data_IF_697896490947
#
_entry.id   IF_697896490947
#
_cell.length_a   1.000
_cell.length_b   1.000
_cell.length_c   1.000
_cell.angle_alpha   90.00
_cell.angle_beta   90.00
_cell.angle_gamma   90.00
#
_symmetry.space_group_name_H-M   'P 1'
#
loop_
_entity.id
_entity.type
_entity.pdbx_description
1 polymer ?
#
# COMPACT_ATOMS: atom_id res chain seq x y z
N UNK A 1 -34.94 -51.01 -23.53
CA UNK A 1 -34.99 -50.53 -24.83
C UNK A 1 -34.83 -49.00 -25.16
N UNK A 2 -33.80 -48.45 -25.84
CA UNK A 2 -33.28 -47.26 -25.69
C UNK A 2 -34.38 -47.00 -27.34
N UNK A 3 -34.74 -46.01 -27.16
CA UNK A 3 -35.50 -44.93 -28.82
C UNK A 3 -34.96 -44.40 -29.35
N UNK A 4 -33.86 -44.14 -30.59
CA UNK A 4 -33.38 -43.40 -31.05
C UNK A 4 -33.97 -41.92 -31.30
N UNK A 5 -33.32 -41.28 -30.49
CA UNK A 5 -33.50 -39.21 -30.78
C UNK A 5 -33.02 -39.33 -32.13
N UNK A 6 -34.19 -38.69 -32.88
CA UNK A 6 -34.29 -37.52 -33.82
C UNK A 6 -33.43 -36.85 -34.29
N UNK A 7 -32.50 -36.81 -35.16
CA UNK A 7 -32.10 -35.58 -35.59
C UNK A 7 -32.66 -35.39 -36.96
N UNK A 8 -33.03 -33.55 -36.74
CA UNK A 8 -33.72 -32.90 -37.76
C UNK A 8 -32.63 -32.40 -38.69
N UNK A 9 -32.14 -32.45 -39.63
CA UNK A 9 -31.17 -31.62 -40.53
C UNK A 9 -31.70 -30.36 -41.14
N UNK A 10 -31.13 -29.19 -40.67
CA UNK A 10 -31.43 -27.81 -41.03
C UNK A 10 -30.76 -27.66 -42.22
N UNK A 11 -31.29 -27.42 -43.27
CA UNK A 11 -31.18 -27.81 -44.66
C UNK A 11 -31.00 -25.91 -44.76
N UNK A 12 -29.81 -25.16 -44.34
CA UNK A 12 -29.43 -23.53 -45.09
C UNK A 12 -29.71 -23.76 -46.64
N UNK A 13 -30.54 -23.27 -47.36
CA UNK A 13 -30.55 -23.06 -48.87
C UNK A 13 -29.17 -22.26 -49.07
N UNK A 14 -29.17 -21.82 -50.00
CA UNK A 14 -28.05 -21.18 -50.72
C UNK A 14 -28.98 -20.04 -51.98
N UNK A 15 -28.70 -18.84 -51.41
CA UNK A 15 -28.67 -17.92 -52.21
C UNK A 15 -28.08 -17.90 -53.08
N UNK A 16 -27.83 -18.09 -54.10
CA UNK A 16 -26.68 -17.75 -55.16
C UNK A 16 -26.60 -15.85 -55.56
N UNK A 17 -25.45 -15.88 -54.93
CA UNK A 17 -24.74 -14.41 -55.39
C UNK A 17 -23.68 -14.37 -56.21
N UNK A 18 -23.81 -14.37 -57.68
CA UNK A 18 -22.53 -13.96 -58.25
C UNK A 18 -22.26 -13.36 -58.03
N UNK A 19 -20.92 -13.05 -57.50
CA UNK A 19 -19.89 -11.97 -57.17
C UNK A 19 -18.23 -12.60 -56.92
N UNK A 20 -17.28 -12.52 -57.87
CA UNK A 20 -16.13 -12.77 -57.60
C UNK A 20 -15.85 -11.92 -55.95
N UNK A 21 -16.12 -12.47 -54.46
CA UNK A 21 -15.13 -12.06 -53.76
C UNK A 21 -13.96 -12.91 -53.31
N UNK A 22 -12.87 -12.59 -53.54
CA UNK A 22 -11.74 -13.17 -53.36
C UNK A 22 -12.05 -13.12 -51.84
N UNK A 23 -12.14 -14.17 -50.88
CA UNK A 23 -11.82 -13.96 -49.51
C UNK A 23 -10.47 -14.82 -49.07
N UNK A 24 -9.85 -14.03 -48.67
CA UNK A 24 -8.62 -14.79 -48.21
C UNK A 24 -9.41 -15.66 -46.81
N UNK A 25 -9.29 -16.81 -46.33
CA UNK A 25 -9.49 -16.98 -45.06
C UNK A 25 -8.69 -16.46 -44.19
N UNK A 26 -8.68 -16.03 -43.13
CA UNK A 26 -7.84 -15.35 -42.22
C UNK A 26 -7.43 -16.35 -41.13
N UNK A 27 -7.98 -17.86 -41.44
CA UNK A 27 -7.55 -19.35 -40.51
C UNK A 27 -6.98 -20.26 -41.68
N UNK A 28 -5.97 -21.40 -41.75
CA UNK A 28 -5.51 -22.11 -41.78
C UNK A 28 -5.91 -23.21 -41.55
N UNK A 29 -6.74 -23.33 -40.11
CA UNK A 29 -6.77 -24.48 -39.17
C UNK A 29 -8.43 -24.79 -38.95
N UNK A 30 -8.79 -25.85 -38.98
CA UNK A 30 -10.20 -26.71 -39.36
C UNK A 30 -10.39 -26.43 -37.61
N UNK A 31 -11.69 -26.02 -37.70
CA UNK A 31 -12.29 -25.44 -36.29
C UNK A 31 -12.72 -26.52 -35.69
N UNK A 32 -12.03 -27.28 -34.96
CA UNK A 32 -12.30 -28.67 -34.37
C UNK A 32 -13.86 -27.47 -32.95
N UNK A 33 -14.69 -28.12 -32.65
CA UNK A 33 -15.52 -28.22 -31.77
C UNK A 33 -14.55 -28.25 -30.14
N UNK A 34 -15.23 -27.58 -29.12
CA UNK A 34 -14.94 -27.69 -28.09
C UNK A 34 -15.38 -29.31 -27.00
N UNK A 35 -14.00 -29.80 -26.90
CA UNK A 35 -14.61 -31.10 -26.25
C UNK A 35 -14.54 -31.17 -24.71
N UNK A 36 -16.04 -31.30 -24.35
CA UNK A 36 -16.48 -31.31 -23.11
C UNK A 36 -16.00 -32.19 -22.67
N UNK A 37 -15.17 -32.21 -21.34
CA UNK A 37 -15.11 -33.33 -20.59
C UNK A 37 -16.17 -34.00 -19.77
N UNK A 38 -16.42 -35.39 -20.37
CA UNK A 38 -17.69 -36.10 -19.35
C UNK A 38 -17.49 -36.32 -18.21
N UNK A 39 -16.91 -35.25 -17.46
CA UNK A 39 -16.76 -35.23 -16.03
C UNK A 39 -17.30 -34.20 -15.22
N UNK A 40 -17.80 -33.53 -15.67
CA UNK A 40 -18.50 -32.60 -15.53
C UNK A 40 -20.32 -32.76 -14.65
N UNK A 41 -20.22 -33.49 -13.16
CA UNK A 41 -20.86 -34.12 -13.01
C UNK A 41 -22.94 -33.90 -13.49
N UNK A 42 -23.47 -34.35 -13.29
CA UNK A 42 -25.54 -33.79 -13.47
C UNK A 42 -25.52 -33.93 -12.53
N UNK A 43 -25.29 -33.09 -11.39
CA UNK A 43 -25.92 -33.06 -10.16
C UNK A 43 -26.17 -31.90 -9.49
N UNK A 44 -27.64 -31.50 -8.58
CA UNK A 44 -27.24 -29.89 -8.17
C UNK A 44 -25.88 -29.62 -7.75
N UNK A 45 -25.76 -28.71 -8.15
CA UNK A 45 -24.34 -27.91 -7.44
C UNK A 45 -24.31 -28.06 -5.74
N UNK A 46 -22.98 -28.63 -5.20
CA UNK A 46 -22.73 -29.09 -4.39
C UNK A 46 -23.50 -27.94 -3.07
N UNK A 47 -23.65 -28.32 -2.01
CA UNK A 47 -24.10 -27.30 -1.02
C UNK A 47 -23.30 -25.88 -0.70
N UNK A 48 -23.32 -25.04 -0.78
CA UNK A 48 -22.59 -23.94 0.07
C UNK A 48 -21.61 -24.33 0.92
N UNK A 49 -20.82 -24.43 1.16
CA UNK A 49 -20.10 -25.08 2.59
C UNK A 49 -20.04 -24.23 3.51
N UNK A 50 -21.08 -24.66 4.88
CA UNK A 50 -21.35 -24.05 5.54
C UNK A 50 -20.17 -23.92 6.47
N UNK A 51 -20.50 -22.65 7.24
CA UNK A 51 -19.34 -22.20 7.91
C UNK A 51 -19.02 -22.75 8.84
N UNK A 52 -17.91 -23.57 8.89
CA UNK A 52 -17.16 -24.47 9.89
C UNK A 52 -17.76 -23.50 11.31
N UNK A 53 -18.26 -24.10 12.49
CA UNK A 53 -18.18 -23.47 13.66
C UNK A 53 -16.81 -23.02 14.31
N UNK A 54 -16.13 -22.04 13.95
CA UNK A 54 -15.15 -21.76 14.27
C UNK A 54 -14.61 -21.82 15.73
N UNK A 55 -13.98 -22.74 15.94
CA UNK A 55 -13.16 -23.27 17.04
C UNK A 55 -11.70 -22.66 17.07
N UNK A 56 -11.42 -21.87 18.06
CA UNK A 56 -10.54 -20.91 17.87
C UNK A 56 -8.83 -21.80 18.11
N UNK A 57 -9.26 -23.35 18.69
CA UNK A 57 -8.42 -24.19 19.09
C UNK A 57 -8.10 -24.81 17.13
N UNK A 58 -9.06 -25.01 16.58
CA UNK A 58 -8.63 -25.51 15.21
C UNK A 58 -7.69 -24.70 14.75
N UNK A 59 -8.04 -23.50 14.66
CA UNK A 59 -7.38 -22.14 13.99
C UNK A 59 -6.36 -22.21 14.34
N UNK A 60 -5.71 -22.38 15.54
CA UNK A 60 -4.28 -22.42 15.83
C UNK A 60 -3.69 -23.27 15.79
N UNK A 61 -4.26 -25.01 15.99
CA UNK A 61 -3.31 -26.30 15.19
C UNK A 61 -3.28 -25.86 13.46
N UNK A 62 -4.07 -25.41 12.69
CA UNK A 62 -3.85 -25.40 11.31
C UNK A 62 -2.56 -24.11 11.54
N UNK A 63 -3.11 -23.39 11.99
CA UNK A 63 -1.31 -22.21 11.69
C UNK A 63 -0.12 -22.67 12.31
N UNK A 64 -0.17 -23.35 13.08
CA UNK A 64 0.83 -24.07 13.71
C UNK A 64 1.46 -25.26 12.32
N UNK A 65 0.90 -26.18 12.09
CA UNK A 65 0.92 -26.82 11.11
C UNK A 65 1.49 -26.24 10.13
N UNK A 66 0.95 -25.31 9.55
CA UNK A 66 1.35 -24.41 8.08
C UNK A 66 2.40 -24.11 8.40
N UNK A 67 2.94 -23.40 9.70
CA UNK A 67 4.36 -22.64 9.88
C UNK A 67 5.23 -23.71 10.01
N UNK A 68 5.20 -24.95 10.60
CA UNK A 68 6.15 -25.76 10.84
C UNK A 68 6.01 -26.95 9.20
N UNK A 69 5.16 -26.91 8.50
CA UNK A 69 5.87 -26.90 6.88
C UNK A 69 6.10 -26.19 6.10
N UNK A 70 6.14 -24.99 6.23
CA UNK A 70 6.92 -23.59 5.60
C UNK A 70 8.42 -24.12 6.35
N UNK A 71 8.53 -23.95 7.91
CA UNK A 71 10.12 -24.29 8.31
C UNK A 71 10.81 -25.54 7.04
N UNK A 72 10.03 -26.92 7.31
CA UNK A 72 10.29 -27.92 6.52
C UNK A 72 10.86 -27.11 5.30
N UNK A 73 10.40 -27.13 4.66
CA UNK A 73 10.20 -26.34 2.86
C UNK A 73 11.25 -25.73 2.77
N UNK A 74 11.98 -24.45 3.94
CA UNK A 74 12.69 -24.02 4.25
C UNK A 74 14.11 -24.36 4.34
N UNK A 75 14.17 -25.76 5.22
CA UNK A 75 15.22 -26.60 5.63
C UNK A 75 15.85 -26.98 4.39
N UNK A 76 14.73 -27.64 3.74
CA UNK A 76 14.76 -28.08 2.39
C UNK A 76 15.61 -27.12 1.04
N UNK A 77 15.41 -26.08 1.15
CA UNK A 77 15.78 -25.33 -0.15
C UNK A 77 16.89 -24.90 0.55
N UNK A 78 17.19 -24.72 1.43
CA UNK A 78 18.90 -24.26 2.16
C UNK A 78 20.00 -25.13 2.24
N UNK A 79 19.03 -26.61 2.11
CA UNK A 79 20.14 -27.58 2.39
C UNK A 79 20.64 -27.95 0.34
N UNK A 80 19.60 -27.51 -0.42
CA UNK A 80 19.73 -27.43 -1.67
C UNK A 80 21.00 -26.75 -2.27
N UNK A 81 20.98 -25.46 -1.46
CA UNK A 81 22.16 -23.77 -1.86
C UNK A 81 23.17 -24.19 -1.76
N UNK A 82 23.68 -25.51 -0.80
CA UNK A 82 25.06 -26.23 0.06
C UNK A 82 26.21 -26.13 -1.49
N UNK A 83 25.79 -26.49 -2.66
CA UNK A 83 26.63 -27.33 -3.56
C UNK A 83 27.39 -26.33 -4.22
N UNK A 84 27.02 -24.82 -4.45
CA UNK A 84 28.12 -23.66 -5.08
C UNK A 84 27.54 -22.66 -5.14
N UNK A 85 27.97 -21.53 -4.32
CA UNK A 85 27.71 -20.32 -3.79
C UNK A 85 28.38 -19.68 -2.86
N UNK A 86 29.14 -18.39 -2.66
CA UNK A 86 29.80 -17.61 -1.78
C UNK A 86 29.00 -17.35 -0.68
N UNK A 87 29.33 -16.96 0.45
CA UNK A 87 29.11 -16.61 1.71
C UNK A 87 28.02 -15.33 1.98
N UNK A 88 28.09 -14.49 0.98
CA UNK A 88 26.50 -13.43 0.75
C UNK A 88 25.29 -14.09 0.06
N UNK A 89 25.19 -15.23 -0.08
CA UNK A 89 24.32 -15.99 -1.15
C UNK A 89 23.11 -17.02 0.19
N UNK A 90 24.05 -16.88 0.95
CA UNK A 90 22.97 -17.69 2.25
C UNK A 90 22.36 -17.00 3.15
N UNK A 91 21.20 -17.32 3.83
CA UNK A 91 21.02 -16.60 5.28
C UNK A 91 21.63 -17.27 6.21
N UNK A 92 22.20 -16.51 6.89
CA UNK A 92 23.28 -16.97 8.08
C UNK A 92 22.75 -16.72 9.69
N UNK A 93 21.19 -16.27 9.84
CA UNK A 93 20.70 -16.91 10.62
C UNK A 93 19.38 -17.61 10.67
N UNK A 94 19.31 -18.15 11.87
CA UNK A 94 18.18 -18.99 11.90
C UNK A 94 16.63 -18.83 12.81
N UNK A 95 17.04 -18.07 13.62
CA UNK A 95 16.03 -17.69 14.46
C UNK A 95 16.08 -15.60 14.89
N UNK A 96 14.82 -15.07 14.69
CA UNK A 96 14.76 -13.67 14.50
C UNK A 96 13.81 -13.64 15.97
N UNK A 97 14.39 -12.63 16.86
CA UNK A 97 13.56 -12.61 18.26
C UNK A 97 13.53 -10.93 18.55
N UNK A 98 12.92 -10.38 19.37
CA UNK A 98 12.80 -9.28 19.95
C UNK A 98 13.04 -8.98 21.26
N UNK A 99 14.18 -8.14 21.79
CA UNK A 99 14.55 -8.33 22.98
C UNK A 99 14.65 -6.82 23.66
N UNK A 100 14.09 -6.76 24.65
CA UNK A 100 14.96 -5.31 25.63
C UNK A 100 16.04 -5.45 25.79
N UNK A 101 16.56 -4.02 25.59
CA UNK A 101 17.64 -4.21 25.85
C UNK A 101 18.08 -2.91 26.31
N UNK A 102 18.47 -1.78 27.21
CA UNK A 102 19.06 -0.77 27.90
C UNK A 102 17.95 0.03 27.38
N UNK A 103 16.63 -0.29 27.98
CA UNK A 103 15.23 0.49 27.73
C UNK A 103 15.07 0.68 26.20
N UNK A 104 15.36 -0.17 25.49
CA UNK A 104 14.98 -0.35 24.10
C UNK A 104 14.68 -1.54 23.15
N UNK A 105 13.53 -1.88 22.58
CA UNK A 105 13.68 -2.91 21.41
C UNK A 105 14.35 -3.04 20.73
N UNK A 106 14.86 -4.34 20.42
CA UNK A 106 15.85 -4.82 19.59
C UNK A 106 15.73 -6.09 18.70
N UNK A 107 15.90 -5.91 17.39
CA UNK A 107 15.89 -7.04 16.86
C UNK A 107 17.41 -7.95 16.61
N UNK A 108 17.20 -9.16 16.66
CA UNK A 108 18.26 -10.21 17.00
C UNK A 108 18.01 -11.09 16.04
N UNK A 109 19.09 -11.26 15.12
CA UNK A 109 19.15 -12.46 14.41
C UNK A 109 20.10 -13.15 15.13
N UNK A 110 19.38 -14.47 15.69
CA UNK A 110 20.17 -15.42 16.40
C UNK A 110 20.86 -14.79 17.86
N UNK A 111 22.01 -14.39 17.47
CA UNK A 111 22.59 -14.03 19.31
C UNK A 111 23.13 -12.48 18.18
N UNK A 112 22.62 -11.65 16.99
CA UNK A 112 23.72 -10.22 17.74
C UNK A 112 22.30 -9.67 16.78
N UNK A 113 22.32 -7.99 16.95
CA UNK A 113 20.91 -7.41 17.23
C UNK A 113 21.77 -7.11 15.58
N UNK A 114 20.30 -6.73 14.89
CA UNK A 114 20.45 -6.09 13.93
C UNK A 114 20.96 -4.46 13.56
N UNK A 115 21.91 -4.25 12.47
CA UNK A 115 22.55 -3.17 12.49
C UNK A 115 21.83 -2.11 11.46
N UNK A 116 22.24 -0.98 11.34
CA UNK A 116 21.91 0.25 10.36
C UNK A 116 23.07 -0.27 9.62
N UNK A 117 22.56 -0.30 7.90
CA UNK A 117 23.21 -0.53 6.82
C UNK A 117 24.70 -0.06 6.41
N UNK A 118 24.63 1.57 6.93
CA UNK A 118 25.36 2.23 7.01
C UNK A 118 26.12 3.02 8.02
N UNK A 119 26.07 3.17 8.86
CA UNK A 119 26.53 3.29 10.47
C UNK A 119 26.95 2.61 11.13
N UNK A 120 26.22 1.06 11.62
CA UNK A 120 26.58 0.02 11.73
C UNK A 120 26.39 0.28 12.97
N UNK A 121 25.33 1.28 13.85
CA UNK A 121 24.79 1.33 14.60
C UNK A 121 23.72 0.72 15.12
N UNK A 122 23.40 -0.11 15.99
CA UNK A 122 22.16 -1.10 16.53
C UNK A 122 20.92 -0.25 16.33
N UNK A 123 20.15 -0.68 15.68
CA UNK A 123 18.82 -0.41 15.29
C UNK A 123 17.53 -0.70 16.71
N UNK A 124 17.87 0.45 17.24
CA UNK A 124 16.50 0.63 18.82
C UNK A 124 15.57 1.48 18.30
N UNK A 125 14.68 0.65 18.68
CA UNK A 125 12.67 0.84 18.47
C UNK A 125 12.26 1.11 20.01
N UNK A 126 12.09 2.55 20.17
CA UNK A 126 11.17 2.78 21.10
C UNK A 126 10.19 1.79 22.17
N UNK A 127 10.55 1.12 23.14
CA UNK A 127 9.70 0.85 24.01
C UNK A 127 8.28 0.56 23.61
N UNK A 128 7.60 1.87 23.71
CA UNK A 128 5.88 2.31 23.00
C UNK A 128 6.04 1.38 21.59
N UNK A 129 6.68 1.13 20.75
CA UNK A 129 6.16 0.44 19.37
C UNK A 129 7.01 -1.30 19.35
N UNK A 130 6.35 -1.96 20.25
CA UNK A 130 6.70 -3.51 19.80
C UNK A 130 5.58 -3.99 18.97
N UNK A 131 4.80 -2.98 17.88
CA UNK A 131 4.14 -4.02 16.73
C UNK A 131 5.52 -3.71 15.15
N UNK A 132 5.68 -2.35 15.38
CA UNK A 132 7.12 -1.79 14.63
C UNK A 132 8.12 -3.31 14.86
N UNK A 133 8.70 -3.47 15.85
CA UNK A 133 9.90 -4.36 16.21
C UNK A 133 9.11 -5.52 16.02
N UNK A 134 8.29 -5.98 16.14
CA UNK A 134 7.48 -7.25 15.28
C UNK A 134 7.50 -7.43 14.15
N UNK A 135 7.17 -6.27 13.34
CA UNK A 135 7.08 -6.35 12.42
C UNK A 135 8.45 -6.56 11.33
N UNK A 136 9.36 -5.62 12.02
CA UNK A 136 11.02 -5.95 11.42
C UNK A 136 11.31 -6.91 11.76
N UNK A 137 10.88 -7.86 12.48
CA UNK A 137 11.40 -9.48 13.27
C UNK A 137 10.82 -10.00 12.00
N UNK A 138 9.60 -10.31 11.80
CA UNK A 138 8.77 -10.47 10.77
C UNK A 138 9.34 -10.30 9.20
N UNK A 139 9.65 -9.37 9.22
CA UNK A 139 10.48 -8.99 7.92
C UNK A 139 11.89 -9.93 7.74
N UNK A 140 12.69 -9.54 8.57
CA UNK A 140 13.93 -10.42 8.47
C UNK A 140 13.80 -12.22 8.78
N UNK A 141 12.45 -12.54 9.43
CA UNK A 141 12.42 -13.63 9.58
C UNK A 141 12.05 -14.51 7.97
N UNK A 142 11.10 -13.48 7.23
CA UNK A 142 10.68 -14.09 6.03
C UNK A 142 11.88 -13.72 4.77
N UNK A 143 13.05 -13.44 5.07
CA UNK A 143 14.40 -13.37 4.42
C UNK A 143 15.15 -14.68 3.73
N UNK A 144 15.31 -15.14 2.60
CA UNK A 144 15.77 -16.16 2.31
C UNK A 144 17.13 -16.47 2.06
N UNK A 145 17.85 -15.11 1.85
CA UNK A 145 19.35 -15.32 2.07
C UNK A 145 19.41 -13.66 2.33
N UNK A 146 20.88 -13.54 2.98
CA UNK A 146 21.70 -12.07 3.34
C UNK A 146 21.36 -11.39 2.36
N UNK A 147 21.24 -11.57 0.81
CA UNK A 147 21.51 -10.83 -0.43
C UNK A 147 20.12 -10.14 -0.56
N UNK A 148 18.84 -10.58 -0.08
CA UNK A 148 17.53 -10.15 0.13
C UNK A 148 17.59 -8.96 0.95
N UNK A 149 18.70 -9.30 1.93
CA UNK A 149 18.75 -7.76 3.02
C UNK A 149 19.30 -6.46 2.15
N UNK A 150 19.81 -6.68 1.19
CA UNK A 150 20.20 -5.43 0.41
C UNK A 150 18.85 -5.09 -0.44
N UNK A 151 18.06 -5.98 -0.53
CA UNK A 151 17.00 -5.25 -1.42
C UNK A 151 15.69 -4.22 -1.01
N UNK A 152 16.06 -3.06 -0.93
CA UNK A 152 14.47 -2.31 -0.32
C UNK A 152 13.32 -2.47 -0.05
N UNK A 153 13.49 -3.32 -1.08
CA UNK A 153 11.45 -3.96 -1.40
C UNK A 153 11.40 -4.96 -0.65
N UNK A 154 12.30 -5.54 0.18
CA UNK A 154 12.28 -7.00 0.58
C UNK A 154 12.60 -5.97 2.56
N UNK A 155 12.78 -5.35 2.56
CA UNK A 155 13.17 -4.60 3.89
C UNK A 155 12.50 -3.23 4.12
N UNK A 156 11.48 -3.02 3.66
CA UNK A 156 10.79 -1.37 3.64
C UNK A 156 10.83 -1.14 4.72
N UNK A 157 10.89 -1.43 6.05
CA UNK A 157 10.21 -1.38 7.63
C UNK A 157 11.77 -0.88 8.20
N UNK A 158 12.95 -1.74 7.60
CA UNK A 158 14.18 -2.19 8.00
C UNK A 158 14.42 -0.55 7.89
N UNK A 159 14.43 -0.63 5.87
CA UNK A 159 14.42 1.03 5.35
C UNK A 159 13.90 1.96 6.28
N UNK A 160 13.22 2.27 6.39
CA UNK A 160 12.18 3.18 7.21
C UNK A 160 12.77 3.74 8.53
N UNK A 161 12.91 2.66 9.32
CA UNK A 161 13.41 3.31 10.98
C UNK A 161 14.98 4.01 10.98
N UNK A 162 15.87 3.15 9.55
CA UNK A 162 16.90 3.79 9.44
C UNK A 162 16.67 5.21 9.07
N UNK A 163 15.45 5.23 7.96
CA UNK A 163 15.76 6.83 7.64
C UNK A 163 15.53 7.44 8.99
N UNK A 164 14.54 7.47 9.80
CA UNK A 164 14.41 8.23 11.03
C UNK A 164 15.27 8.09 11.59
N UNK A 165 15.91 7.15 12.01
CA UNK A 165 17.50 7.24 13.30
C UNK A 165 18.59 7.94 12.49
N UNK A 166 18.29 8.13 10.71
CA UNK A 166 19.06 9.60 10.07
C UNK A 166 19.01 10.71 10.15
N UNK A 167 17.75 10.87 10.45
CA UNK A 167 17.31 12.29 10.36
C UNK A 167 17.31 12.91 12.41
N UNK A 168 17.34 11.77 13.03
CA UNK A 168 17.59 12.18 14.22
C UNK A 168 18.92 12.49 14.62
N UNK A 169 19.51 11.96 14.44
CA UNK A 169 21.39 12.15 14.53
C UNK A 169 21.63 13.21 13.30
N UNK A 170 20.79 13.67 12.24
CA UNK A 170 21.27 15.23 11.86
C UNK A 170 20.97 15.95 12.43
N UNK A 171 19.72 16.14 13.05
CA UNK A 171 19.19 17.24 14.29
C UNK A 171 19.84 17.11 14.93
N UNK A 172 20.61 15.89 15.85
CA UNK A 172 21.48 15.88 17.01
C UNK A 172 23.04 16.90 16.96
N UNK A 173 23.56 16.83 15.06
CA UNK A 173 24.44 17.15 14.70
C UNK A 173 24.57 18.59 15.20
N UNK A 174 25.69 19.31 15.75
CA UNK A 174 26.16 20.46 15.68
C UNK A 174 26.26 20.92 14.43
N UNK A 175 25.09 22.18 14.24
CA UNK A 175 24.89 23.41 12.96
C UNK A 175 23.72 24.07 13.16
N UNK A 176 23.32 24.19 12.00
CA UNK A 176 21.67 25.24 12.02
C UNK A 176 20.45 24.50 13.07
N UNK A 177 19.54 25.30 13.35
CA UNK A 177 18.65 24.51 14.51
C UNK A 177 17.63 23.84 13.33
N UNK A 178 17.87 24.01 12.36
CA UNK A 178 16.94 22.74 11.51
C UNK A 178 17.80 21.91 10.61
N UNK A 179 17.88 20.38 10.73
CA UNK A 179 19.27 19.74 9.71
C UNK A 179 18.97 20.11 7.97
N UNK A 180 20.13 20.39 7.45
CA UNK A 180 19.65 19.99 5.73
C UNK A 180 18.85 19.07 5.50
N UNK A 181 18.70 17.76 6.63
CA UNK A 181 17.93 16.33 5.48
C UNK A 181 16.66 16.96 5.70
N UNK A 182 15.96 17.54 7.09
CA UNK A 182 15.02 17.69 7.18
C UNK A 182 14.27 19.24 6.11
N UNK A 183 15.07 19.81 6.53
CA UNK A 183 15.03 21.18 4.98
C UNK A 183 14.88 20.32 3.64
N UNK A 184 15.43 19.26 3.67
CA UNK A 184 15.30 18.58 1.91
C UNK A 184 14.21 18.08 2.32
N UNK A 185 13.81 17.67 3.13
CA UNK A 185 12.36 16.79 3.00
C UNK A 185 11.44 17.87 2.97
N UNK A 186 11.05 18.74 4.01
CA UNK A 186 10.01 19.81 4.22
C UNK A 186 10.48 20.72 2.63
N UNK A 187 11.26 20.88 1.89
CA UNK A 187 11.60 21.51 0.28
C UNK A 187 10.46 20.78 -0.70
N UNK A 188 10.81 19.13 -0.13
CA UNK A 188 10.22 18.40 -1.80
C UNK A 188 8.67 17.98 -1.00
N UNK A 189 8.36 17.64 0.20
CA UNK A 189 6.62 18.29 0.44
C UNK A 189 5.83 18.81 0.18
N UNK A 190 6.85 20.27 -0.09
CA UNK A 190 5.96 21.60 0.32
C UNK A 190 5.72 21.59 -1.58
N UNK A 191 6.49 20.83 -2.22
CA UNK A 191 6.65 20.93 -4.04
C UNK A 191 5.18 19.95 -4.04
N UNK A 192 4.71 18.79 -3.35
CA UNK A 192 3.52 18.49 -3.15
C UNK A 192 2.35 19.23 -2.62
N UNK A 193 2.36 20.16 -1.36
CA UNK A 193 1.26 20.99 -0.87
C UNK A 193 1.16 21.98 -2.59
N UNK A 194 2.13 22.23 -3.53
CA UNK A 194 1.52 23.04 -4.73
C UNK A 194 0.99 22.54 -5.83
N UNK A 195 1.46 20.95 -5.71
CA UNK A 195 0.30 20.34 -6.90
C UNK A 195 -0.40 18.61 -6.47
N UNK A 196 -0.75 19.44 -5.26
CA UNK A 196 -1.72 18.08 -4.14
C UNK A 196 -2.73 17.63 -5.01
N UNK A 197 -2.36 16.24 -5.28
CA UNK A 197 -3.58 15.31 -5.58
C UNK A 197 -4.89 15.26 -5.80
N UNK A 198 -5.19 15.42 -4.17
CA UNK A 198 -6.56 15.76 -3.62
C UNK A 198 -7.20 17.04 -3.89
N UNK A 199 -6.38 18.25 -4.70
CA UNK A 199 -6.55 19.29 -4.86
C UNK A 199 -6.77 19.61 -6.33
N UNK A 200 -6.85 18.79 -7.07
CA UNK A 200 -6.45 18.63 -8.46
C UNK A 200 -7.82 18.00 -9.03
N UNK A 201 -9.00 18.61 -9.33
CA UNK A 201 -9.94 18.41 -9.88
C UNK A 201 -10.42 18.39 -11.28
N UNK A 202 -10.96 17.39 -11.79
CA UNK A 202 -11.54 17.12 -12.94
C UNK A 202 -12.34 17.94 -13.17
N UNK A 203 -12.37 18.59 -14.54
CA UNK A 203 -13.45 19.40 -15.24
C UNK A 203 -14.89 19.56 -14.80
N UNK A 204 -15.64 20.04 -14.90
CA UNK A 204 -17.31 20.15 -14.41
C UNK A 204 -17.97 19.51 -15.53
N UNK A 205 -18.58 18.14 -15.19
CA UNK A 205 -19.29 16.81 -15.53
C UNK A 205 -19.93 17.46 -16.88
N UNK A 206 -20.34 17.13 -18.05
CA UNK A 206 -20.91 17.28 -19.33
C UNK A 206 -21.77 15.86 -18.85
N UNK A 207 -23.37 16.08 -19.74
CA UNK A 207 -23.96 15.31 -20.05
C UNK A 207 -23.78 13.76 -20.44
N UNK A 208 -22.44 13.63 -20.74
CA UNK A 208 -22.15 11.94 -21.71
C UNK A 208 -20.66 11.68 -20.57
N UNK A 209 -20.60 12.27 -19.13
CA UNK A 209 -19.73 11.83 -18.46
C UNK A 209 -20.54 10.82 -17.69
N UNK A 210 -19.92 9.53 -16.99
CA UNK A 210 -20.28 8.49 -15.85
C UNK A 210 -20.64 9.18 -15.11
N UNK A 211 -21.44 8.66 -14.20
CA UNK A 211 -21.94 9.11 -12.98
C UNK A 211 -21.89 7.62 -12.34
N UNK A 212 -21.94 7.49 -11.18
CA UNK A 212 -21.94 6.77 -9.90
C UNK A 212 -23.60 6.49 -9.70
N UNK A 213 -23.64 5.14 -8.90
CA UNK A 213 -24.88 4.90 -8.65
C UNK A 213 -25.92 6.00 -7.33
N UNK A 214 -24.93 7.22 -7.02
CA UNK A 214 -25.28 7.88 -6.33
C UNK A 214 -25.93 9.15 -7.40
N UNK A 215 -25.50 9.21 -8.67
CA UNK A 215 -26.16 10.32 -9.34
C UNK A 215 -24.58 11.25 -9.44
N UNK A 216 -23.51 10.74 -8.77
CA UNK A 216 -22.33 12.04 -8.77
C UNK A 216 -21.40 11.78 -9.72
N UNK A 217 -20.80 12.58 -10.40
CA UNK A 217 -19.37 12.91 -11.09
C UNK A 217 -18.21 12.30 -10.32
N UNK A 218 -17.37 11.76 -11.13
CA UNK A 218 -16.05 11.72 -10.64
C UNK A 218 -15.55 13.50 -9.79
N UNK A 219 -15.56 14.56 -10.39
CA UNK A 219 -15.40 15.74 -10.30
C UNK A 219 -16.71 15.84 -8.52
N UNK A 220 -17.44 15.35 -8.60
CA UNK A 220 -17.95 15.56 -7.14
C UNK A 220 -17.24 14.86 -5.99
N UNK A 221 -16.94 13.27 -6.80
CA UNK A 221 -16.66 12.61 -5.46
C UNK A 221 -14.77 13.36 -5.28
N UNK A 222 -14.67 13.94 -5.65
CA UNK A 222 -12.95 14.41 -5.48
C UNK A 222 -13.19 15.39 -4.69
N UNK A 223 -14.42 16.42 -5.24
CA UNK A 223 -14.62 17.70 -4.10
C UNK A 223 -14.60 17.07 -2.60
N UNK A 224 -15.77 16.06 -2.32
CA UNK A 224 -16.41 15.75 -0.94
C UNK A 224 -15.18 15.14 -0.48
N UNK A 225 -14.48 14.22 -1.05
CA UNK A 225 -13.06 13.77 -0.50
C UNK A 225 -11.87 14.89 -0.16
N UNK A 226 -12.10 16.06 -0.92
CA UNK A 226 -10.70 17.02 -0.86
C UNK A 226 -11.74 17.88 0.69
N UNK A 227 -12.54 18.00 0.58
CA UNK A 227 -13.56 18.40 1.56
C UNK A 227 -13.36 17.81 2.96
N UNK A 228 -13.36 16.62 2.61
CA UNK A 228 -12.99 16.27 4.60
C UNK A 228 -11.73 16.25 4.82
N UNK A 229 -11.17 16.13 4.11
CA UNK A 229 -9.63 16.10 4.59
C UNK A 229 -9.20 17.39 4.62
N UNK A 230 -9.82 18.40 4.16
CA UNK A 230 -8.83 19.68 4.40
C UNK A 230 -9.76 20.41 5.76
N UNK A 231 -10.95 20.39 5.61
CA UNK A 231 -11.74 20.72 6.51
C UNK A 231 -11.02 19.61 7.83
N UNK A 232 -10.61 18.72 8.10
CA UNK A 232 -9.76 17.92 8.71
C UNK A 232 -8.80 18.88 9.47
N UNK A 233 -8.04 19.07 8.64
CA UNK A 233 -6.74 19.36 8.54
C UNK A 233 -6.99 21.22 9.25
N UNK A 234 -7.73 21.58 8.18
CA UNK A 234 -7.78 23.50 8.81
C UNK A 234 -8.22 23.48 10.04
N UNK A 235 -8.82 22.46 10.66
CA UNK A 235 -9.65 22.36 12.07
C UNK A 235 -8.74 22.00 12.95
N UNK A 236 -7.46 21.12 12.96
CA UNK A 236 -7.23 20.29 14.08
C UNK A 236 -5.97 20.56 13.81
N UNK A 237 -4.83 20.95 12.42
CA UNK A 237 -3.36 20.49 12.61
C UNK A 237 -3.03 21.93 12.23
N UNK A 238 -4.03 22.92 11.20
CA UNK A 238 -3.49 23.96 10.80
C UNK A 238 -4.53 25.26 10.86
N UNK A 239 -4.97 25.74 12.16
CA UNK A 239 -5.90 26.52 12.44
C UNK A 239 -5.64 27.70 11.35
N UNK A 240 -6.71 28.25 11.37
CA UNK A 240 -6.76 29.92 10.69
C UNK A 240 -6.47 29.82 8.92
N UNK A 241 -6.09 28.88 8.85
CA UNK A 241 -5.54 28.92 6.91
C UNK A 241 -6.69 28.32 6.49
N UNK A 242 -6.43 29.22 4.86
CA UNK A 242 -7.42 28.19 3.94
C UNK A 242 -6.48 27.60 2.89
N UNK A 243 -7.32 26.72 2.54
CA UNK A 243 -6.21 25.68 1.66
C UNK A 243 -7.52 25.91 0.04
N UNK A 244 -7.10 26.01 -1.15
CA UNK A 244 -7.43 26.11 -2.29
C UNK A 244 -7.74 25.13 -2.64
N UNK A 245 -8.31 25.08 -4.09
CA UNK A 245 -7.85 23.76 -5.02
C UNK A 245 -6.70 23.84 -5.74
N UNK A 246 -5.77 23.38 -6.39
CA UNK A 246 -4.84 23.82 -7.24
C UNK A 246 -5.03 23.92 -8.38
N UNK A 247 -5.89 22.78 -9.04
CA UNK A 247 -6.68 22.38 -10.53
C UNK A 247 -7.78 22.27 -10.25
N UNK A 248 -8.72 23.26 -10.98
CA UNK A 248 -9.89 23.29 -11.08
C UNK A 248 -11.00 23.16 -12.69
N UNK A 249 -10.02 22.02 -13.06
CA UNK A 249 -10.66 22.28 -14.55
C UNK A 249 -10.51 22.74 -16.02
N UNK A 250 -10.46 23.96 -15.45
CA UNK A 250 -10.12 25.22 -16.41
C UNK A 250 -8.91 25.61 -16.88
N UNK A 251 -7.83 25.30 -16.27
CA UNK A 251 -6.05 25.33 -16.45
C UNK A 251 -5.22 23.96 -16.11
N UNK A 252 -4.19 23.83 -17.01
CA UNK A 252 -3.53 23.01 -16.73
C UNK A 252 -2.57 23.50 -15.90
N UNK A 253 -2.30 24.51 -15.37
CA UNK A 253 -1.21 25.53 -14.58
C UNK A 253 -2.25 25.79 -13.29
N UNK A 254 -1.19 24.74 -12.26
CA UNK A 254 -1.36 25.06 -10.95
C UNK A 254 -1.51 26.40 -10.11
N UNK A 255 -2.50 26.78 -9.54
CA UNK A 255 -2.71 28.05 -9.08
C UNK A 255 -1.95 27.51 -7.45
N UNK A 256 -1.30 28.72 -7.05
CA UNK A 256 -0.78 29.05 -5.58
C UNK A 256 -1.83 29.10 -4.39
N UNK A 257 -1.43 28.73 -3.44
CA UNK A 257 -1.78 28.76 -2.51
C UNK A 257 -1.83 30.04 -1.90
N UNK A 258 -2.78 30.61 -0.58
CA UNK A 258 -2.51 32.14 -0.07
C UNK A 258 -1.52 32.11 0.68
N UNK A 259 -0.84 33.51 0.16
CA UNK A 259 0.66 33.83 1.18
C UNK A 259 0.39 33.66 2.70
N UNK A 260 1.58 32.66 3.28
CA UNK A 260 1.36 32.18 4.64
C UNK A 260 1.18 31.25 4.56
N UNK A 261 0.23 30.18 3.62
CA UNK A 261 -0.29 29.08 4.03
C UNK A 261 0.95 27.96 3.73
N UNK A 262 1.76 27.99 2.99
CA UNK A 262 3.38 27.30 2.73
C UNK A 262 4.00 27.65 3.64
N UNK A 263 4.09 28.79 4.62
CA UNK A 263 5.47 29.00 5.76
C UNK A 263 4.37 28.67 6.78
N UNK A 264 3.33 28.19 6.95
CA UNK A 264 2.81 27.33 8.61
C UNK A 264 2.85 26.08 7.69
N UNK A 265 2.57 25.46 6.87
CA UNK A 265 2.45 23.88 6.58
C UNK A 265 4.50 23.46 6.69
N UNK A 266 5.46 24.69 6.37
CA UNK A 266 6.31 24.34 6.28
C UNK A 266 7.04 24.29 8.17
N UNK A 267 6.66 25.15 8.39
CA UNK A 267 6.91 24.88 10.40
C UNK A 267 6.17 24.03 10.81
N UNK A 268 5.22 23.51 10.66
CA UNK A 268 4.78 22.33 10.68
C UNK A 268 5.33 20.82 10.51
N UNK A 269 5.48 20.88 9.65
CA UNK A 269 6.34 19.27 8.65
C UNK A 269 8.01 19.56 9.63
N UNK A 270 8.91 21.25 9.53
CA UNK A 270 10.03 20.72 10.39
C UNK A 270 9.78 20.77 11.88
N UNK A 271 8.64 20.89 12.54
CA UNK A 271 8.85 20.24 14.17
C UNK A 271 8.22 19.21 14.62
N UNK A 272 7.78 18.93 13.59
CA UNK A 272 7.86 17.09 13.54
C UNK A 272 8.75 16.05 14.08
N UNK A 273 8.36 14.90 15.27
CA UNK A 273 9.70 13.73 15.54
C UNK A 273 10.29 13.62 14.04
N UNK A 274 11.49 12.95 14.44
CA UNK A 274 12.00 12.10 13.54
C UNK A 274 11.16 10.52 12.75
N UNK A 275 10.21 10.47 13.78
CA UNK A 275 9.46 8.85 12.92
C UNK A 275 8.31 9.65 12.11
N UNK A 276 8.11 10.95 13.28
CA UNK A 276 6.95 11.47 12.25
C UNK A 276 6.91 11.92 10.93
N UNK A 277 7.99 12.74 10.64
CA UNK A 277 8.64 13.31 9.38
C UNK A 277 8.92 12.17 7.73
N UNK A 278 9.64 10.94 8.60
CA UNK A 278 9.66 9.89 7.85
C UNK A 278 8.80 9.07 7.39
N UNK A 279 7.76 9.56 8.13
CA UNK A 279 6.45 8.61 7.98
C UNK A 279 5.57 9.66 7.04
N UNK A 280 5.53 11.02 7.22
CA UNK A 280 5.35 11.59 6.54
C UNK A 280 5.95 12.08 5.20
N UNK A 281 7.26 11.82 4.73
CA UNK A 281 7.97 11.82 3.60
C UNK A 281 7.53 10.52 2.37
N UNK A 282 7.35 9.21 3.48
CA UNK A 282 6.91 8.23 2.75
C UNK A 282 5.43 8.31 2.22
N UNK A 283 4.82 8.48 3.00
CA UNK A 283 3.25 8.45 2.75
C UNK A 283 3.01 9.41 1.96
N UNK A 284 3.39 11.14 1.79
CA UNK A 284 3.44 11.64 0.78
C UNK A 284 3.88 11.46 -0.90
N UNK A 285 4.87 10.52 -0.69
CA UNK A 285 5.92 9.93 -1.64
C UNK A 285 5.14 9.24 -2.51
N UNK A 286 4.33 8.44 -1.38
CA UNK A 286 3.62 6.82 -1.96
C UNK A 286 2.20 7.39 -2.89
N UNK A 287 1.45 8.17 -2.00
CA UNK A 287 0.13 8.92 -2.10
C UNK A 287 0.26 9.97 -3.06
N UNK A 288 1.27 10.88 -3.42
CA UNK A 288 1.54 12.04 -4.17
C UNK A 288 0.60 12.91 -3.73
N UNK A 289 0.34 12.99 -2.15
CA UNK A 289 -0.67 13.81 -1.45
C UNK A 289 0.18 14.16 -0.24
N UNK A 290 0.73 15.75 0.01
CA UNK A 290 1.06 15.92 1.24
C UNK A 290 -0.34 16.33 2.07
N UNK A 291 -1.53 16.30 1.94
CA UNK A 291 -2.90 16.46 2.57
C UNK A 291 -3.49 15.17 3.09
N UNK A 292 -3.25 14.41 2.52
CA UNK A 292 -3.46 12.90 2.88
C UNK A 292 -2.35 12.10 3.64
N UNK A 293 -1.35 12.44 3.52
CA UNK A 293 0.15 12.14 4.37
C UNK A 293 -0.61 12.86 5.79
N UNK A 294 -0.64 13.74 5.81
CA UNK A 294 -0.46 14.93 7.16
C UNK A 294 -1.94 14.23 7.84
N UNK A 295 -3.01 14.21 7.02
CA UNK A 295 -4.53 13.66 7.67
C UNK A 295 -4.03 12.27 8.38
N UNK A 296 -3.04 11.23 7.42
CA UNK A 296 -3.14 9.85 7.97
C UNK A 296 -2.36 10.03 8.99
N UNK A 297 -1.25 10.71 9.26
CA UNK A 297 -0.13 10.77 10.24
C UNK A 297 -0.76 11.16 11.51
N UNK A 298 -1.21 12.51 11.23
CA UNK A 298 -2.48 13.08 12.72
C UNK A 298 -2.98 11.68 13.19
N UNK A 299 -3.24 10.60 12.85
CA UNK A 299 -4.84 10.06 12.43
C UNK A 299 -3.47 8.51 13.58
N UNK A 300 -2.68 8.47 13.16
CA UNK A 300 -1.59 7.33 13.41
C UNK A 300 -0.50 7.39 14.59
N UNK A 301 -0.23 9.07 14.68
CA UNK A 301 1.16 9.00 15.45
C UNK A 301 1.12 8.94 16.92
N UNK A 302 1.66 8.41 17.61
CA UNK A 302 1.69 8.43 19.05
C UNK A 302 2.55 9.21 19.55
N UNK A 303 3.30 10.27 18.60
CA UNK A 303 4.08 11.75 18.99
C UNK A 303 3.36 12.48 19.05
N UNK A 304 3.56 13.32 19.76
CA UNK A 304 3.06 15.06 19.69
C UNK A 304 1.89 15.77 18.85
N UNK A 305 1.98 15.15 17.47
CA UNK A 305 1.21 15.95 16.79
C UNK A 305 -0.22 14.42 16.45
N UNK A 306 0.00 13.30 17.12
CA UNK A 306 -1.07 12.71 16.97
C UNK A 306 -2.50 12.97 17.51
N UNK A 307 -3.54 12.44 17.28
CA UNK A 307 -4.75 12.69 18.14
C UNK A 307 -4.51 11.76 19.16
N UNK A 308 -4.24 11.03 19.80
CA UNK A 308 -3.98 10.19 20.92
C UNK A 308 -5.49 9.22 20.58
N UNK A 309 -5.38 7.89 21.29
CA UNK A 309 -6.01 6.62 21.02
C UNK A 309 -7.20 7.44 21.45
N UNK A 310 -7.45 8.30 21.11
CA UNK A 310 -9.83 9.30 21.30
C UNK A 310 -10.28 8.03 20.30
N UNK A 311 -11.27 7.66 20.92
CA UNK A 311 -12.08 6.27 21.05
C UNK A 311 -13.82 7.43 20.77
N UNK A 312 -13.12 8.22 19.25
CA UNK A 312 -14.15 8.89 18.98
C UNK A 312 -15.39 8.36 18.51
N UNK A 313 -15.42 7.07 18.71
CA UNK A 313 -16.90 6.11 17.91
C UNK A 313 -17.00 5.79 16.44
N UNK A 314 -15.89 6.60 15.90
CA UNK A 314 -15.89 6.52 14.50
C UNK A 314 -14.63 6.30 13.75
N UNK A 315 -15.17 5.86 12.44
CA UNK A 315 -13.98 5.15 11.68
C UNK A 315 -12.52 6.06 10.92
N UNK A 316 -11.48 5.44 11.71
CA UNK A 316 -10.81 5.82 11.95
C UNK A 316 -9.60 5.94 10.49
N UNK A 317 -9.62 7.43 9.94
CA UNK A 317 -8.40 7.55 8.89
C UNK A 317 -7.64 6.32 8.74
N UNK A 318 -7.83 5.14 8.07
CA UNK A 318 -7.35 4.08 8.24
C UNK A 318 -6.39 4.29 7.14
N UNK A 319 -5.41 2.94 6.63
CA UNK A 319 -4.54 2.73 5.70
C UNK A 319 -5.37 2.51 3.88
N UNK A 320 -7.00 1.65 4.25
CA UNK A 320 -7.60 1.60 3.10
C UNK A 320 -8.37 2.75 2.35
N UNK A 321 -8.84 3.84 4.14
CA UNK A 321 -9.31 5.12 3.85
C UNK A 321 -8.31 6.19 2.59
N UNK A 322 -7.03 6.10 3.42
CA UNK A 322 -5.91 7.24 2.87
C UNK A 322 -5.77 6.54 1.41
N UNK A 323 -5.33 5.26 1.13
CA UNK A 323 -4.92 4.38 -0.33
C UNK A 323 -6.07 5.08 -1.02
N UNK A 324 -7.59 4.51 -0.77
CA UNK A 324 -8.09 5.26 -1.36
C UNK A 324 -8.76 7.03 -2.12
N UNK A 325 -8.08 7.33 -1.25
CA UNK A 325 -8.03 8.64 -1.38
C UNK A 325 -7.44 9.69 -2.01
N UNK A 326 -5.74 8.69 -1.89
CA UNK A 326 -4.95 8.43 -3.10
C UNK A 326 -4.93 8.17 -4.43
N UNK A 327 -6.23 7.03 -4.40
CA UNK A 327 -6.05 6.33 -5.94
C UNK A 327 -7.53 6.30 -6.32
N UNK A 328 -8.30 7.76 -5.98
CA UNK A 328 -9.76 7.80 -6.19
C UNK A 328 -9.98 7.86 -7.54
N UNK A 329 -9.33 8.86 -8.20
CA UNK A 329 -9.41 8.56 -9.99
C UNK A 329 -9.13 7.83 -10.59
N UNK A 330 -7.78 6.72 -10.20
CA UNK A 330 -7.63 5.66 -10.89
C UNK A 330 -8.56 4.64 -10.65
N UNK A 331 -9.45 3.80 -9.28
CA UNK A 331 -10.22 3.75 -8.54
C UNK A 331 -11.84 3.86 -9.55
N UNK A 332 -12.32 4.93 -9.79
CA UNK A 332 -13.08 5.34 -11.02
C UNK A 332 -12.45 4.81 -11.58
N UNK A 333 -12.19 5.31 -12.74
CA UNK A 333 -11.86 4.80 -14.06
C UNK A 333 -11.47 3.31 -14.14
N UNK A 334 -10.97 2.35 -13.42
CA UNK A 334 -10.64 1.10 -13.33
C UNK A 334 -12.21 0.34 -12.88
N UNK A 335 -13.24 1.15 -11.96
CA UNK A 335 -14.52 0.45 -11.90
C UNK A 335 -15.22 0.75 -13.56
N UNK A 336 -15.29 1.88 -14.36
CA UNK A 336 -15.55 2.03 -15.84
C UNK A 336 -15.25 1.59 -16.85
N UNK A 337 -13.59 1.16 -16.53
CA UNK A 337 -12.60 0.48 -17.94
C UNK A 337 -12.49 -0.38 -18.10
N UNK A 338 -12.64 -1.14 -15.99
CA UNK A 338 -11.77 -2.48 -16.28
C UNK A 338 -10.10 -2.10 -15.35
N UNK A 339 -10.04 -2.91 -14.77
CA UNK A 339 -8.56 -3.01 -14.33
C UNK A 339 -7.72 -3.76 -15.45
N UNK A 340 -6.50 -3.14 -15.63
CA UNK A 340 -5.58 -3.33 -16.19
C UNK A 340 -4.23 -4.04 -15.06
N UNK A 341 -4.36 -5.40 -15.44
CA UNK A 341 -3.38 -6.11 -14.28
C UNK A 341 -1.77 -5.63 -14.69
N UNK A 342 -1.13 -6.06 -13.74
CA UNK A 342 0.27 -5.83 -13.71
C UNK A 342 0.57 -4.46 -13.71
N UNK A 343 0.14 -3.15 -13.60
CA UNK A 343 -0.23 -1.74 -13.47
C UNK A 343 -1.35 -1.65 -12.02
N UNK A 344 -2.66 -1.49 -12.01
CA UNK A 344 -3.49 -0.88 -11.19
C UNK A 344 -2.87 -1.77 -9.80
N UNK A 345 -3.46 -3.00 -10.39
CA UNK A 345 -3.37 -4.33 -9.14
C UNK A 345 -2.04 -3.72 -8.46
N UNK A 346 -0.97 -3.62 -9.18
CA UNK A 346 0.00 -3.51 -8.37
C UNK A 346 0.47 -2.46 -7.55
N UNK A 347 -0.07 -1.24 -8.44
CA UNK A 347 0.01 0.44 -7.74
C UNK A 347 -0.68 0.30 -6.69
N UNK A 348 -2.65 -0.18 -6.39
CA UNK A 348 -2.77 -0.67 -5.62
C UNK A 348 -2.89 -1.05 -4.47
N UNK A 349 -1.21 -2.45 -4.35
CA UNK A 349 -0.88 -3.07 -3.48
C UNK A 349 0.29 -1.69 -2.52
N UNK A 350 0.82 -1.82 -3.67
CA UNK A 350 2.03 -0.95 -3.33
C UNK A 350 1.61 0.47 -2.11
N UNK A 351 0.36 1.31 -2.70
CA UNK A 351 0.50 2.42 -1.77
C UNK A 351 -0.12 1.64 -0.53
N UNK A 352 -1.34 0.77 -0.53
CA UNK A 352 -1.43 0.02 0.68
C UNK A 352 -0.13 -0.54 1.58
N UNK A 353 1.03 -0.95 1.16
CA UNK A 353 1.99 -1.33 1.68
C UNK A 353 2.47 -0.40 2.19
N UNK A 354 3.48 0.81 1.72
CA UNK A 354 4.01 2.30 1.73
C UNK A 354 2.84 2.84 2.92
N UNK A 355 1.23 2.88 3.04
CA UNK A 355 0.67 3.39 4.13
C UNK A 355 0.85 2.70 5.76
N UNK A 356 0.33 1.59 5.12
CA UNK A 356 0.77 0.52 6.09
C UNK A 356 1.93 0.33 7.41
N UNK A 357 3.00 0.30 5.85
CA UNK A 357 4.10 0.27 6.57
C UNK A 357 4.66 1.70 7.58
N UNK A 358 3.96 2.90 7.17
CA UNK A 358 4.07 4.23 7.97
C UNK A 358 3.42 4.33 9.27
N UNK A 359 2.14 3.34 9.33
CA UNK A 359 0.85 3.31 10.39
C UNK A 359 1.63 2.49 10.95
N UNK A 360 2.51 1.46 11.06
CA UNK A 360 3.45 0.67 11.62
C UNK A 360 4.56 1.57 12.25
N UNK A 361 5.25 2.55 11.65
CA UNK A 361 6.39 2.90 12.21
C UNK A 361 6.25 4.01 13.06
N UNK A 362 4.64 5.15 13.05
CA UNK A 362 4.37 6.21 13.90
C UNK A 362 3.57 5.54 14.97
N UNK A 363 2.86 4.43 14.79
CA UNK A 363 2.11 3.90 16.33
C UNK A 363 2.92 3.23 16.99
N UNK A 364 2.00 3.53 18.52
CA UNK A 364 2.54 2.50 19.62
C UNK A 364 1.63 2.41 20.17
N UNK A 365 2.13 2.04 22.15
CA UNK A 365 0.90 2.32 22.94
C UNK A 365 0.69 3.24 23.59
N UNK A 366 1.74 4.40 23.61
CA UNK A 366 0.71 5.45 23.94
C UNK A 366 1.86 5.73 25.72
N UNK A 367 2.44 4.57 26.02
CA UNK A 367 3.52 4.36 27.33
C UNK A 367 4.59 4.75 26.89
N UNK A 368 5.19 5.90 26.97
CA UNK A 368 6.64 6.21 27.09
C UNK A 368 7.11 6.67 28.61
#
# INVERSE_FOLDING_TARGET
>A
MMKPTTRLPLRLAPRLVNAPVFLRPIHSTVAKPANVAPIVGTGPPPEPPIPATVNAHQRVARRKRQAEMLKNARELRNANVTKGGGGLKKRFWKDVTVQEVDGALQVHLDTRALRHPVTKSIVRIPLSKPDLASAIALEWDLLSSAQDATRQHLIPLTGLICRAHDIAAADEAPGAEISEIRSGIATTLLRYLDTDSVLCWAPPATEHDTRNDAGESLRDVQKQMAEEIVSFLTTNVWPGITIIPVLDGNSIMPQSQAPGVREVVQGWITGLDAYEIAGLERAALAGKSLLVAARFLVEWSEGSVGRGSVDQGGEKFGVEKASMATSLEVNWQTGQWGEVEDTHDVNNEDVRRQMGSVALLVSGTGKA
#
